data_IF_439493987353
#
_entry.id   IF_439493987353
#
_cell.length_a   1.000
_cell.length_b   1.000
_cell.length_c   1.000
_cell.angle_alpha   90.00
_cell.angle_beta   90.00
_cell.angle_gamma   90.00
#
_symmetry.space_group_name_H-M   'P 1'
#
loop_
_entity.id
_entity.type
_entity.pdbx_description
1 polymer ?
#
# COMPACT_ATOMS: atom_id res chain seq x y z
N UNK A 1 -8.20 5.03 0.80
CA UNK A 1 -6.96 4.24 0.23
C UNK A 1 -7.56 3.32 -0.70
N UNK A 2 -7.75 4.09 -2.02
CA UNK A 2 -8.44 2.62 -3.14
C UNK A 2 -7.07 2.16 -3.98
N UNK A 3 -6.12 2.48 -4.08
CA UNK A 3 -5.40 1.54 -4.85
C UNK A 3 -4.50 0.81 -4.32
N UNK A 4 -5.13 0.15 -5.16
CA UNK A 4 -4.13 -1.39 -4.86
C UNK A 4 -2.81 -1.61 -5.22
N UNK A 5 -1.64 -1.58 -4.65
CA UNK A 5 -0.35 -1.51 -4.69
C UNK A 5 0.24 -3.41 -5.52
N UNK A 6 0.85 -3.25 -6.39
CA UNK A 6 1.39 -5.16 -6.77
C UNK A 6 2.28 -5.63 -5.82
N UNK A 7 2.17 -6.12 -5.09
CA UNK A 7 2.86 -6.98 -3.71
C UNK A 7 4.28 -6.93 -3.93
N UNK A 8 5.32 -6.97 -5.31
CA UNK A 8 6.54 -6.57 -5.06
C UNK A 8 7.06 -4.97 -5.27
N UNK A 9 5.96 -4.16 -5.06
CA UNK A 9 6.12 -3.03 -5.04
C UNK A 9 6.17 -2.32 -3.81
N UNK A 10 5.48 -3.29 -2.92
CA UNK A 10 5.38 -2.96 -1.34
C UNK A 10 6.55 -2.14 -0.73
N UNK A 11 7.78 -2.39 -1.29
CA UNK A 11 9.00 -1.53 -0.58
C UNK A 11 9.04 -0.05 -1.08
N UNK A 12 8.86 -0.18 -2.63
CA UNK A 12 9.14 0.85 -2.94
C UNK A 12 7.95 2.29 -2.73
N UNK A 13 6.50 1.37 -2.54
CA UNK A 13 5.58 2.31 -1.98
C UNK A 13 5.71 2.79 -0.29
N UNK A 14 6.03 2.05 0.60
CA UNK A 14 7.19 2.35 1.76
C UNK A 14 7.92 3.63 1.83
N UNK A 15 8.78 3.43 1.01
CA UNK A 15 10.05 4.52 1.09
C UNK A 15 9.09 5.28 0.13
N UNK A 16 8.20 5.76 -0.59
CA UNK A 16 7.45 6.95 -0.72
C UNK A 16 6.44 7.75 0.11
N UNK A 17 5.88 6.94 1.72
CA UNK A 17 5.28 6.85 2.25
C UNK A 17 6.57 7.99 3.16
N UNK A 18 7.42 7.03 3.59
CA UNK A 18 8.91 7.61 4.08
C UNK A 18 9.11 8.96 4.01
N UNK A 19 9.36 8.98 2.75
CA UNK A 19 9.94 10.27 1.88
C UNK A 19 8.93 11.55 1.99
N UNK A 20 7.88 11.16 1.87
CA UNK A 20 6.89 12.64 1.98
C UNK A 20 6.70 12.81 3.48
N UNK A 21 6.83 11.80 4.06
CA UNK A 21 6.71 11.87 6.13
C UNK A 21 7.67 12.74 6.12
N UNK A 22 9.04 12.54 5.85
CA UNK A 22 10.42 13.20 6.64
C UNK A 22 10.47 14.84 5.47
N UNK A 23 9.39 14.85 4.44
CA UNK A 23 9.52 15.71 3.58
C UNK A 23 8.42 17.28 4.35
N UNK A 24 7.25 16.39 5.10
CA UNK A 24 6.30 17.29 5.09
C UNK A 24 6.11 17.26 6.58
N UNK A 25 6.16 16.72 7.64
CA UNK A 25 6.19 16.56 8.77
C UNK A 25 7.09 17.64 9.55
N UNK A 26 6.22 17.50 10.89
CA UNK A 26 6.78 19.15 10.96
C UNK A 26 7.46 18.57 12.60
N UNK A 27 8.30 18.80 13.32
CA UNK A 27 9.29 18.90 14.18
C UNK A 27 8.20 18.52 15.28
N UNK A 28 8.76 17.45 15.98
CA UNK A 28 7.90 16.37 17.19
C UNK A 28 6.65 15.44 16.58
N UNK A 29 6.30 15.92 15.52
CA UNK A 29 5.05 15.12 15.02
C UNK A 29 4.87 13.80 14.53
N UNK A 30 3.98 12.89 15.44
CA UNK A 30 4.21 11.18 15.40
C UNK A 30 3.84 11.22 14.17
N UNK A 31 3.83 10.20 13.88
CA UNK A 31 3.26 9.33 11.81
C UNK A 31 2.11 9.45 12.03
N UNK A 32 1.33 9.22 13.42
CA UNK A 32 -0.12 9.33 13.11
C UNK A 32 -1.01 10.51 12.68
N UNK A 33 -0.68 11.27 13.46
CA UNK A 33 -0.57 12.66 13.47
C UNK A 33 -0.67 13.36 12.37
N UNK A 34 0.96 12.89 11.51
CA UNK A 34 1.28 13.28 10.32
C UNK A 34 0.03 12.73 9.27
N UNK A 35 -0.49 11.39 9.44
CA UNK A 35 -1.34 11.58 8.30
C UNK A 35 -2.78 11.58 8.05
N UNK A 36 -3.26 12.27 9.82
CA UNK A 36 -4.05 12.45 10.22
C UNK A 36 -4.52 14.22 9.50
N UNK A 37 -2.92 14.80 9.46
CA UNK A 37 -3.23 16.22 8.58
C UNK A 37 -3.44 16.55 7.51
N UNK A 38 -2.18 14.98 6.23
CA UNK A 38 -2.31 15.50 5.29
C UNK A 38 -3.00 14.37 4.63
N UNK A 39 -3.18 13.39 5.09
CA UNK A 39 -5.00 13.42 4.73
C UNK A 39 -3.92 11.96 3.69
N UNK A 40 -5.21 10.72 3.32
CA UNK A 40 -4.77 9.46 2.89
C UNK A 40 -4.63 10.31 1.03
N UNK A 41 -5.00 11.58 0.49
CA UNK A 41 -5.62 11.67 -0.72
C UNK A 41 -3.92 12.04 -1.45
N UNK A 42 -3.07 12.66 -0.22
CA UNK A 42 -1.75 12.95 -0.78
C UNK A 42 -0.69 12.05 -1.60
N UNK A 43 -1.29 10.47 -0.86
CA UNK A 43 -0.93 9.40 -0.94
C UNK A 43 -1.73 8.62 -2.31
N UNK A 44 -2.93 8.76 -2.65
CA UNK A 44 -3.52 8.19 -3.90
C UNK A 44 -2.71 9.13 -4.98
N UNK A 45 -2.15 10.15 -4.78
CA UNK A 45 -1.86 10.55 -6.20
C UNK A 45 -0.18 10.21 -6.81
N UNK A 46 0.43 9.68 -5.38
CA UNK A 46 2.04 9.56 -5.82
C UNK A 46 1.78 7.85 -6.09
N UNK A 47 0.64 6.96 -5.81
CA UNK A 47 0.27 5.86 -5.98
C UNK A 47 -0.33 5.09 -7.40
N UNK A 48 -0.74 6.39 -8.52
CA UNK A 48 -1.48 6.36 -9.41
C UNK A 48 -0.16 5.88 -10.57
N UNK A 49 0.84 6.24 -10.61
CA UNK A 49 2.12 5.97 -11.28
C UNK A 49 2.09 4.16 -11.25
N UNK A 50 2.41 3.50 -10.19
CA UNK A 50 2.50 2.16 -10.07
C UNK A 50 0.94 1.59 -11.10
N UNK A 51 -0.07 2.25 -10.55
CA UNK A 51 -1.17 1.59 -11.48
C UNK A 51 -1.11 1.73 -13.07
N UNK A 52 -0.68 2.29 -13.20
CA UNK A 52 -0.68 2.52 -14.69
C UNK A 52 0.93 1.66 -15.49
N UNK A 53 1.60 1.72 -14.36
CA UNK A 53 2.98 0.40 -14.66
C UNK A 53 2.57 -1.11 -15.24
N UNK A 54 1.96 -1.34 -13.76
CA UNK A 54 1.50 -2.92 -13.89
C UNK A 54 0.18 -3.48 -14.08
N UNK A 55 -0.57 -1.82 -14.60
CA UNK A 55 -1.96 -2.59 -14.71
C UNK A 55 -2.94 -2.76 -13.34
N UNK A 56 -4.44 -3.14 -13.56
CA UNK A 56 -5.14 -3.46 -12.38
C UNK A 56 -5.28 -5.04 -11.78
N UNK A 57 -5.42 -4.88 -10.74
CA UNK A 57 -5.48 -6.03 -10.20
C UNK A 57 -6.67 -7.38 -11.11
N UNK A 58 -6.35 -7.58 -11.86
CA UNK A 58 -7.11 -8.90 -13.16
C UNK A 58 -6.08 -10.44 -13.25
N UNK A 59 -6.86 -10.90 -13.94
CA UNK A 59 -5.85 -12.32 -14.42
C UNK A 59 -4.88 -12.39 -15.92
N UNK A 60 -4.51 -10.91 -16.07
CA UNK A 60 -3.92 -10.62 -16.84
C UNK A 60 -2.41 -10.08 -16.08
N UNK A 61 -2.55 -9.61 -15.09
CA UNK A 61 -1.44 -8.53 -14.35
C UNK A 61 -1.21 -8.93 -12.90
N UNK A 62 -2.22 -10.35 -13.22
CA UNK A 62 -2.24 -11.37 -11.31
C UNK A 62 -0.88 -11.35 -10.56
N UNK A 63 0.61 -11.73 -11.76
CA UNK A 63 1.98 -12.18 -11.70
C UNK A 63 2.49 -10.75 -10.92
N UNK A 64 2.35 -9.61 -10.82
CA UNK A 64 2.55 -8.40 -10.22
C UNK A 64 2.29 -8.18 -8.89
N UNK A 65 0.82 -8.61 -8.43
CA UNK A 65 -0.14 -8.86 -7.36
C UNK A 65 0.56 -10.11 -5.94
N UNK A 66 1.41 -11.08 -7.14
CA UNK A 66 1.65 -12.24 -6.32
C UNK A 66 2.94 -11.91 -5.68
N UNK A 67 3.41 -12.38 -4.53
CA UNK A 67 4.28 -12.12 -3.34
C UNK A 67 5.36 -12.91 -4.13
N UNK A 68 6.68 -12.74 -3.94
CA UNK A 68 7.88 -13.59 -4.76
C UNK A 68 8.20 -14.85 -3.71
N UNK A 69 8.10 -15.63 -4.50
CA UNK A 69 8.13 -17.08 -4.18
C UNK A 69 7.26 -17.75 -4.14
N UNK A 70 5.19 -17.04 -4.52
CA UNK A 70 4.32 -17.91 -3.80
C UNK A 70 3.77 -18.13 -5.53
N UNK A 71 3.38 -19.51 -5.49
CA UNK A 71 2.56 -20.08 -6.51
C UNK A 71 0.76 -19.99 -7.29
N UNK A 72 0.23 -19.05 -5.76
CA UNK A 72 -0.48 -18.90 -5.48
C UNK A 72 -1.25 -17.80 -5.07
N UNK A 73 -2.38 -17.41 -5.40
CA UNK A 73 -2.67 -16.13 -4.87
C UNK A 73 -3.52 -16.08 -3.74
N UNK A 74 -3.05 -14.91 -2.52
CA UNK A 74 -3.42 -14.82 -1.05
C UNK A 74 -4.65 -15.23 -1.11
N UNK A 75 -5.50 -16.04 -0.41
CA UNK A 75 -6.80 -15.97 0.36
C UNK A 75 -6.72 -15.67 1.65
N UNK A 76 -7.59 -14.37 2.09
CA UNK A 76 -7.72 -14.28 3.47
C UNK A 76 -8.40 -15.41 4.55
N UNK A 77 -7.44 -15.93 4.96
CA UNK A 77 -8.47 -17.34 5.73
C UNK A 77 -8.12 -16.35 7.17
N UNK A 78 -9.50 -16.44 7.91
CA UNK A 78 -9.38 -15.57 9.22
C UNK A 78 -9.91 -17.08 9.71
N UNK A 79 -9.00 -17.42 10.81
CA UNK A 79 -9.14 -18.13 11.95
C UNK A 79 -10.04 -18.16 12.33
N UNK A 80 -10.84 -19.24 13.25
CA UNK A 80 -11.50 -19.83 14.32
C UNK A 80 -11.62 -18.84 15.34
N UNK A 81 -12.03 -17.61 16.10
CA UNK A 81 -11.04 -16.46 16.69
C UNK A 81 -11.03 -15.27 16.36
N UNK A 82 -11.10 -14.71 15.09
CA UNK A 82 -10.40 -13.55 14.29
C UNK A 82 -11.94 -12.70 14.39
N UNK A 83 -12.99 -12.79 15.37
CA UNK A 83 -14.38 -11.97 14.80
C UNK A 83 -14.24 -11.79 17.12
N UNK A 84 -13.31 -11.37 17.53
CA UNK A 84 -13.78 -10.82 18.63
C UNK A 84 -13.80 -9.70 18.18
N UNK A 85 -15.54 -8.98 18.28
CA UNK A 85 -15.93 -7.88 17.66
C UNK A 85 -15.74 -6.81 18.57
#
# INVERSE_FOLDING_TARGET
>A
MKARIPAKQAPEALKTVLDTSLAKRNDSEEFADFIDRVGVAEFEEKFGKPKSEFGPLDRDNIQSYMDWGKTVVYKLERGEGECAV
#
